data_IF_320100812585
#
_entry.id   IF_320100812585
#
_cell.length_a   1.000
_cell.length_b   1.000
_cell.length_c   1.000
_cell.angle_alpha   90.00
_cell.angle_beta   90.00
_cell.angle_gamma   90.00
#
_symmetry.space_group_name_H-M   'P 1'
#
loop_
_entity.id
_entity.type
_entity.pdbx_description
1 polymer ?
#
# COMPACT_ATOMS: atom_id res chain seq x y z
N UNK A 1 -15.53 -17.58 -1.64
CA UNK A 1 -15.15 -15.73 -1.59
C UNK A 1 -13.95 -15.85 -0.62
N UNK A 2 -12.55 -15.50 -1.38
CA UNK A 2 -11.71 -15.36 -0.54
C UNK A 2 -11.40 -13.96 -0.16
N UNK A 3 -11.48 -13.45 1.58
CA UNK A 3 -11.45 -12.37 2.05
C UNK A 3 -9.70 -11.45 1.79
N UNK A 4 -10.25 -10.45 1.24
CA UNK A 4 -8.50 -9.98 0.82
C UNK A 4 -8.35 -9.17 2.09
N UNK A 5 -7.50 -9.77 3.04
CA UNK A 5 -7.05 -9.45 4.50
C UNK A 5 -5.54 -9.00 4.35
N UNK A 6 -5.30 -7.61 4.26
CA UNK A 6 -4.24 -6.89 4.58
C UNK A 6 -3.49 -6.80 5.56
N UNK A 7 -2.04 -7.20 6.14
CA UNK A 7 -1.18 -7.19 6.99
C UNK A 7 -0.51 -5.27 6.06
N UNK A 8 -0.47 -4.81 7.54
CA UNK A 8 0.00 -3.67 7.51
C UNK A 8 1.69 -3.83 7.41
N UNK A 9 2.21 -3.40 6.62
CA UNK A 9 3.49 -3.17 6.40
C UNK A 9 4.42 -1.57 6.26
N UNK A 10 5.39 -1.37 6.59
CA UNK A 10 6.22 -0.10 6.21
C UNK A 10 7.12 -0.28 5.86
N UNK A 11 7.46 0.57 4.00
CA UNK A 11 8.52 0.51 3.55
C UNK A 11 9.46 1.71 4.13
N UNK A 12 10.50 1.00 4.30
CA UNK A 12 11.25 2.39 5.22
C UNK A 12 12.71 3.03 4.20
N UNK A 13 12.82 2.20 2.85
CA UNK A 13 14.12 2.26 2.09
C UNK A 13 13.37 2.34 0.98
N UNK A 14 13.81 3.25 0.04
CA UNK A 14 13.69 3.83 -1.20
C UNK A 14 12.61 4.97 -1.35
N UNK A 15 12.79 5.94 -2.08
CA UNK A 15 12.19 6.88 -3.05
C UNK A 15 11.52 7.00 -3.92
N UNK A 16 10.27 5.93 -4.39
CA UNK A 16 10.19 5.83 -5.63
C UNK A 16 9.24 7.12 -6.11
N UNK A 17 9.35 7.39 -7.47
CA UNK A 17 8.93 8.80 -7.57
C UNK A 17 7.30 8.37 -8.39
N UNK A 18 7.32 7.20 -9.31
CA UNK A 18 5.68 6.35 -9.67
C UNK A 18 5.89 5.32 -9.00
N UNK A 19 4.26 5.18 -9.23
CA UNK A 19 3.52 3.98 -8.66
C UNK A 19 4.35 3.06 -8.88
N UNK A 20 4.70 2.56 -10.53
CA UNK A 20 5.38 1.55 -11.23
C UNK A 20 6.67 1.62 -10.21
N UNK A 21 7.51 2.12 -9.47
CA UNK A 21 8.44 2.28 -8.80
C UNK A 21 8.24 1.66 -7.50
N UNK A 22 7.34 2.02 -6.73
CA UNK A 22 6.66 1.24 -5.61
C UNK A 22 6.61 0.15 -5.81
N UNK A 23 5.35 -0.65 -7.03
CA UNK A 23 5.28 -1.61 -7.09
C UNK A 23 6.47 -3.42 -6.98
N UNK A 24 7.21 -2.41 -7.55
CA UNK A 24 8.57 -2.94 -7.71
C UNK A 24 9.12 -2.97 -6.33
N UNK A 25 9.64 -2.37 -5.51
CA UNK A 25 10.39 -2.32 -4.24
C UNK A 25 9.27 -2.94 -3.64
N UNK A 26 7.65 -3.03 -3.16
CA UNK A 26 6.98 -4.25 -2.59
C UNK A 26 7.52 -5.16 -2.74
N UNK A 27 7.08 -5.81 -3.97
CA UNK A 27 7.67 -7.06 -4.64
C UNK A 27 9.02 -7.79 -4.01
N UNK A 28 9.87 -6.55 -4.14
CA UNK A 28 11.28 -7.13 -3.75
C UNK A 28 11.64 -6.87 -2.03
N UNK A 29 10.76 -6.14 -1.19
CA UNK A 29 10.34 -6.46 0.19
C UNK A 29 9.95 -7.57 0.46
N UNK A 30 8.65 -7.97 -0.03
CA UNK A 30 7.78 -8.75 0.36
C UNK A 30 8.11 -10.24 -1.28
N UNK A 31 9.22 -10.23 -1.07
CA UNK A 31 9.64 -11.54 -2.52
C UNK A 31 9.09 -12.92 -2.56
N UNK A 32 9.22 -13.25 -1.06
CA UNK A 32 8.50 -14.34 -1.25
C UNK A 32 7.26 -14.48 -0.75
N UNK A 33 6.33 -13.68 -0.38
CA UNK A 33 4.88 -13.42 -0.56
C UNK A 33 4.28 -13.28 -2.03
N UNK A 34 4.86 -12.24 -3.06
CA UNK A 34 4.89 -12.11 -4.43
C UNK A 34 5.73 -12.70 -5.30
N UNK A 35 6.11 -13.58 -4.74
CA UNK A 35 7.10 -14.54 -6.08
C UNK A 35 6.65 -14.87 -7.07
N UNK A 36 5.21 -15.47 -7.34
CA UNK A 36 4.72 -15.63 -8.20
C UNK A 36 3.72 -14.48 -9.25
N UNK A 37 3.88 -13.38 -8.79
CA UNK A 37 3.02 -12.11 -9.26
C UNK A 37 4.09 -11.11 -9.41
N UNK A 38 3.91 -10.83 -11.10
CA UNK A 38 4.52 -9.86 -11.72
C UNK A 38 4.13 -8.26 -10.67
N UNK A 39 5.76 -7.55 -11.03
CA UNK A 39 5.58 -6.15 -10.20
C UNK A 39 4.34 -5.43 -10.68
N UNK A 40 4.34 -5.24 -11.79
CA UNK A 40 2.79 -4.61 -12.56
C UNK A 40 1.54 -5.17 -12.16
N UNK A 41 1.74 -6.48 -12.29
CA UNK A 41 0.28 -7.09 -11.63
C UNK A 41 -0.19 -6.70 -10.74
N UNK A 42 0.55 -5.96 -9.53
CA UNK A 42 -0.09 -5.69 -8.11
C UNK A 42 -0.67 -3.89 -8.48
N UNK A 43 -2.39 -4.45 -8.42
CA UNK A 43 -3.21 -3.20 -7.44
C UNK A 43 -2.72 -2.56 -6.74
N UNK A 44 -2.68 -1.55 -6.84
CA UNK A 44 -2.35 -0.60 -5.01
C UNK A 44 -3.43 0.32 -5.01
N UNK A 45 -4.03 0.63 -3.81
CA UNK A 45 -5.03 1.02 -3.78
C UNK A 45 -4.58 2.25 -2.62
N UNK A 46 -4.75 3.77 -2.48
CA UNK A 46 -4.78 4.49 -1.63
C UNK A 46 -5.92 4.45 -0.53
N UNK A 47 -5.74 4.35 0.76
CA UNK A 47 -6.75 4.43 1.82
C UNK A 47 -6.01 4.96 2.59
N UNK A 48 -7.85 5.71 3.39
CA UNK A 48 -7.36 6.70 5.21
C UNK A 48 -7.83 5.44 6.05
N UNK A 49 -7.04 4.76 7.06
CA UNK A 49 -6.71 3.83 8.28
C UNK A 49 -6.26 4.81 9.32
N UNK A 50 -7.70 5.36 10.23
CA UNK A 50 -7.06 5.33 11.66
C UNK A 50 -6.55 4.49 11.93
N UNK A 51 -5.00 4.72 12.92
CA UNK A 51 -3.88 3.77 13.31
C UNK A 51 -4.73 4.63 14.84
N UNK A 52 -5.23 3.53 15.73
CA UNK A 52 -5.57 4.24 16.72
C UNK A 52 -5.32 2.30 17.81
N UNK A 53 -4.67 2.51 18.78
CA UNK A 53 -4.43 1.32 19.86
C UNK A 53 -5.67 0.26 19.97
N UNK A 54 -6.74 0.73 19.56
CA UNK A 54 -7.74 -0.13 19.36
C UNK A 54 -7.79 -1.15 17.64
N UNK A 55 -7.23 -0.56 17.02
CA UNK A 55 -6.91 -1.13 15.39
C UNK A 55 -5.91 -1.52 14.98
N UNK A 56 -4.50 -1.53 15.84
CA UNK A 56 -3.19 -1.86 15.24
C UNK A 56 -2.86 -3.12 14.83
N UNK A 57 -3.78 -3.62 15.16
CA UNK A 57 -3.70 -5.33 14.70
C UNK A 57 -4.92 -5.99 14.54
N UNK A 58 -6.14 -5.45 14.21
CA UNK A 58 -6.81 -5.90 13.47
C UNK A 58 -6.84 -6.05 11.51
N UNK A 59 -6.91 -7.12 11.50
CA UNK A 59 -6.57 -6.75 9.87
C UNK A 59 -7.68 -6.09 9.28
N UNK A 60 -7.27 -5.33 8.23
CA UNK A 60 -7.34 -4.64 7.32
C UNK A 60 -8.37 -5.27 6.64
N UNK A 61 -9.57 -5.06 5.93
CA UNK A 61 -11.00 -5.55 5.01
C UNK A 61 -10.89 -4.25 3.91
N UNK A 62 -10.51 -4.77 2.52
CA UNK A 62 -10.40 -3.41 1.86
C UNK A 62 -11.76 -3.17 1.61
N UNK A 63 -13.12 -3.80 1.61
CA UNK A 63 -14.53 -3.80 1.24
C UNK A 63 -14.98 -2.87 2.52
N UNK A 64 -14.55 -2.67 3.27
CA UNK A 64 -14.88 -1.64 4.75
C UNK A 64 -13.99 -0.01 4.64
N UNK A 65 -13.12 -0.24 4.12
CA UNK A 65 -12.50 1.19 3.46
C UNK A 65 -12.61 1.79 2.89
N UNK A 66 -13.37 3.15 3.47
CA UNK A 66 -13.46 3.75 2.45
C UNK A 66 -13.05 5.41 2.92
N UNK A 67 -12.65 6.01 2.40
CA UNK A 67 -12.37 5.98 0.81
C UNK A 67 -11.30 5.19 0.52
N UNK A 68 -11.28 4.61 -0.65
CA UNK A 68 -10.15 3.64 -1.51
C UNK A 68 -10.30 4.21 -2.86
N UNK A 69 -9.10 4.86 -3.26
CA UNK A 69 -9.01 5.14 -4.77
C UNK A 69 -7.88 3.97 -5.02
N UNK A 70 -7.97 3.63 -6.51
CA UNK A 70 -6.83 2.83 -7.27
C UNK A 70 -5.68 3.67 -7.48
N UNK A 71 -4.51 3.22 -7.48
CA UNK A 71 -3.08 3.86 -7.90
C UNK A 71 -2.76 3.24 -9.28
N UNK A 72 -2.77 4.52 -10.70
CA UNK A 72 -1.80 4.30 -11.54
C UNK A 72 -0.60 4.04 -11.62
N UNK A 73 -0.36 3.06 -12.30
CA UNK A 73 1.37 3.16 -12.38
C UNK A 73 2.28 4.26 -12.55
N UNK A 74 1.25 5.58 -13.47
CA UNK A 74 2.11 6.35 -14.04
C UNK A 74 1.85 7.83 -13.37
N UNK A 75 1.20 7.40 -11.42
CA UNK A 75 0.78 8.34 -10.79
C UNK A 75 2.15 8.65 -10.12
N UNK A 76 2.30 10.09 -9.84
CA UNK A 76 3.17 10.73 -8.88
C UNK A 76 3.07 10.23 -7.24
N UNK A 77 4.27 9.70 -6.95
CA UNK A 77 3.84 9.31 -5.68
C UNK A 77 3.51 10.86 -4.47
N UNK A 78 4.45 12.10 -5.07
CA UNK A 78 4.26 12.90 -4.16
C UNK A 78 3.12 13.62 -4.37
N UNK A 79 2.19 13.50 -5.48
CA UNK A 79 0.90 13.51 -5.66
C UNK A 79 -0.16 13.41 -5.26
N UNK A 80 -0.11 11.72 -4.95
CA UNK A 80 -0.71 10.50 -4.63
C UNK A 80 -0.66 11.02 -2.89
N UNK A 81 0.47 11.42 -2.63
CA UNK A 81 0.43 11.73 -0.38
C UNK A 81 0.64 12.91 -0.19
N UNK A 82 -0.35 14.35 -0.83
CA UNK A 82 0.08 15.52 -0.73
C UNK A 82 0.88 15.39 0.76
N UNK A 83 0.34 15.03 2.10
CA UNK A 83 0.51 15.15 3.32
C UNK A 83 1.87 14.61 3.77
N UNK A 84 2.86 14.80 4.19
CA UNK A 84 4.60 14.20 4.55
C UNK A 84 3.38 13.58 5.95
N UNK A 85 3.85 11.96 6.52
CA UNK A 85 3.37 11.69 7.33
C UNK A 85 3.56 12.30 9.04
N UNK A 86 2.44 12.21 9.56
CA UNK A 86 2.58 13.29 11.08
C UNK A 86 3.78 12.71 11.15
N UNK A 87 4.73 13.89 11.91
CA UNK A 87 5.97 13.99 12.64
C UNK A 87 5.29 12.99 13.86
N UNK A 88 5.65 12.26 14.62
CA UNK A 88 5.80 11.39 15.51
C UNK A 88 6.25 12.43 16.96
#
# INVERSE_FOLDING_TARGET
>A
MTEARLNLFCLVDGEPQHVDDLKKLIKTEKTNQFSDVDADQLTLWRVSIPVVPANKHKPIVLNDVKPSTELDPTDDISEVFDEPPPKK
#
